data_IF_183427884146
#
_entry.id   IF_183427884146
#
_cell.length_a   1.000
_cell.length_b   1.000
_cell.length_c   1.000
_cell.angle_alpha   90.00
_cell.angle_beta   90.00
_cell.angle_gamma   90.00
#
_symmetry.space_group_name_H-M   'P 1'
#
loop_
_entity.id
_entity.type
_entity.pdbx_description
1 polymer ?
#
# COMPACT_ATOMS: atom_id res chain seq x y z
N UNK A 1 12.50 45.61 -3.28
CA UNK A 1 11.60 47.29 -2.22
C UNK A 1 12.86 46.74 -0.83
N UNK A 2 13.78 46.92 -0.25
CA UNK A 2 13.89 47.91 0.80
C UNK A 2 14.04 47.09 2.54
N UNK A 3 14.73 47.10 3.25
CA UNK A 3 16.28 47.68 3.21
C UNK A 3 16.15 47.12 4.74
N UNK A 4 17.49 47.29 5.44
CA UNK A 4 18.49 47.71 5.73
C UNK A 4 18.40 48.75 7.01
N UNK A 5 19.04 47.70 8.12
CA UNK A 5 19.87 49.04 8.89
C UNK A 5 21.19 48.63 9.61
N UNK A 6 21.93 48.75 9.73
CA UNK A 6 23.40 49.22 10.14
C UNK A 6 22.68 49.93 11.75
N UNK A 7 23.35 49.70 12.71
CA UNK A 7 23.96 50.98 14.05
C UNK A 7 24.91 50.32 14.42
N UNK A 8 25.83 51.38 14.04
CA UNK A 8 27.06 51.70 14.78
C UNK A 8 27.10 52.42 15.89
N UNK A 9 28.35 51.96 16.76
CA UNK A 9 28.43 53.21 17.57
C UNK A 9 29.33 52.62 18.85
N UNK A 10 30.66 53.08 18.97
CA UNK A 10 31.43 54.17 18.86
C UNK A 10 32.01 54.31 20.64
N UNK A 11 32.95 54.23 21.06
CA UNK A 11 34.47 55.23 21.50
C UNK A 11 34.28 55.41 22.64
N UNK A 12 35.12 55.48 23.51
CA UNK A 12 35.87 56.13 24.13
C UNK A 12 37.23 55.41 24.38
N UNK A 13 38.53 55.82 24.03
CA UNK A 13 39.63 56.83 24.28
C UNK A 13 39.85 57.18 25.72
N UNK A 14 41.44 56.90 26.24
CA UNK A 14 41.75 57.39 27.49
C UNK A 14 43.28 56.41 27.50
N UNK A 15 44.13 56.86 27.48
CA UNK A 15 44.80 57.81 27.71
C UNK A 15 46.46 57.42 28.31
N UNK A 16 47.31 57.78 27.60
CA UNK A 16 48.64 57.44 27.88
C UNK A 16 49.05 57.23 28.68
N UNK A 17 49.91 56.37 29.39
CA UNK A 17 51.44 56.51 30.19
C UNK A 17 52.29 56.15 29.76
N UNK A 18 53.19 56.74 29.02
CA UNK A 18 54.66 56.07 28.77
C UNK A 18 55.56 56.30 29.75
N UNK A 19 56.32 54.93 29.88
CA UNK A 19 57.43 54.93 30.71
C UNK A 19 58.59 54.70 30.14
N UNK A 20 59.31 55.65 29.39
CA UNK A 20 60.76 55.12 28.77
C UNK A 20 61.57 55.67 30.37
N UNK A 21 62.63 54.70 30.00
CA UNK A 21 63.65 54.88 30.84
C UNK A 21 64.01 53.95 32.18
N UNK A 22 64.90 52.69 31.75
CA UNK A 22 65.51 52.09 33.12
C UNK A 22 66.51 51.67 31.99
N UNK A 23 67.46 52.01 31.49
CA UNK A 23 68.67 51.07 31.01
C UNK A 23 69.58 50.67 32.40
N UNK A 24 69.65 49.29 32.39
CA UNK A 24 70.52 48.77 33.89
C UNK A 24 71.01 47.57 33.47
N UNK A 25 71.61 47.15 32.55
CA UNK A 25 72.30 45.75 32.29
C UNK A 25 72.46 45.09 33.39
N UNK A 26 72.51 44.03 32.62
CA UNK A 26 73.18 42.72 33.22
C UNK A 26 73.06 41.45 32.70
N UNK A 27 73.46 40.93 31.36
CA UNK A 27 73.35 39.54 31.01
C UNK A 27 73.69 38.67 31.68
N UNK A 28 72.94 38.14 32.68
CA UNK A 28 73.05 36.99 33.61
C UNK A 28 73.14 35.57 32.83
N UNK A 29 74.10 35.40 32.39
CA UNK A 29 74.68 33.74 32.03
C UNK A 29 74.08 32.50 33.27
N UNK A 30 72.72 32.54 32.73
CA UNK A 30 72.36 31.04 33.43
C UNK A 30 73.34 30.05 33.67
N UNK A 31 74.27 29.68 34.58
CA UNK A 31 74.95 28.60 34.63
C UNK A 31 73.91 26.98 34.92
N UNK A 32 73.97 26.45 33.71
CA UNK A 32 73.31 25.38 33.83
C UNK A 32 73.91 24.27 34.91
N UNK A 33 73.23 24.13 36.00
CA UNK A 33 73.67 23.01 37.23
C UNK A 33 73.26 21.44 36.44
N UNK A 34 74.46 21.04 36.92
CA UNK A 34 74.31 19.43 36.84
C UNK A 34 73.21 18.83 36.93
N UNK A 35 72.16 19.37 37.97
CA UNK A 35 70.76 18.50 38.67
C UNK A 35 69.75 19.25 37.98
N UNK A 36 70.17 20.29 37.16
CA UNK A 36 68.47 20.62 35.88
C UNK A 36 68.73 19.77 34.69
N UNK A 37 69.98 19.49 33.81
CA UNK A 37 70.05 17.98 33.06
C UNK A 37 69.29 17.06 33.08
N UNK A 38 69.81 16.27 34.84
CA UNK A 38 69.15 14.88 35.28
C UNK A 38 67.60 15.14 35.49
N UNK A 39 67.03 15.94 35.92
CA UNK A 39 66.10 16.71 36.39
C UNK A 39 65.05 16.39 34.36
N UNK A 40 65.52 17.29 33.83
CA UNK A 40 65.08 17.24 32.27
C UNK A 40 64.99 15.31 31.73
N UNK A 41 66.07 15.14 31.68
CA UNK A 41 66.23 14.09 31.47
C UNK A 41 65.31 12.82 31.93
N UNK A 42 65.14 12.65 33.34
CA UNK A 42 64.15 11.96 33.77
C UNK A 42 62.69 12.33 33.48
N UNK A 43 62.35 13.49 33.48
CA UNK A 43 61.24 13.87 32.66
C UNK A 43 60.87 13.29 31.11
N UNK A 44 62.17 13.50 30.11
CA UNK A 44 62.18 12.82 29.50
C UNK A 44 62.10 11.51 29.06
N UNK A 45 62.52 10.73 30.04
CA UNK A 45 62.61 9.51 30.00
C UNK A 45 61.51 8.60 30.69
N UNK A 46 60.22 9.27 31.75
CA UNK A 46 58.58 9.23 32.13
C UNK A 46 58.24 9.65 30.83
N UNK A 47 58.20 10.93 30.42
CA UNK A 47 57.73 11.43 28.69
C UNK A 47 57.71 10.12 27.70
N UNK A 48 58.71 9.75 27.72
CA UNK A 48 59.20 8.25 26.56
C UNK A 48 58.04 6.98 27.04
N UNK A 49 58.51 6.96 28.57
CA UNK A 49 57.74 5.81 28.92
C UNK A 49 56.29 5.96 28.77
N UNK A 50 56.13 6.94 29.31
CA UNK A 50 54.26 7.29 29.02
C UNK A 50 53.89 7.31 27.26
N UNK A 51 54.30 7.59 26.78
CA UNK A 51 54.21 7.15 25.35
C UNK A 51 54.41 6.02 24.78
N UNK A 52 55.12 5.31 25.15
CA UNK A 52 55.52 4.12 24.69
C UNK A 52 54.28 2.93 25.55
N UNK A 53 53.83 3.11 26.10
CA UNK A 53 52.76 2.77 27.02
C UNK A 53 51.39 3.33 26.16
N UNK A 54 50.85 4.45 25.81
CA UNK A 54 49.71 4.94 25.02
C UNK A 54 50.00 4.02 23.23
N UNK A 55 51.20 3.88 23.31
CA UNK A 55 51.43 2.88 21.68
C UNK A 55 50.86 2.01 22.13
N UNK A 56 51.23 0.82 22.72
CA UNK A 56 50.89 -0.37 23.18
C UNK A 56 49.89 -0.67 23.70
N UNK A 57 48.67 0.18 24.40
CA UNK A 57 47.26 0.19 24.37
C UNK A 57 47.05 0.76 23.11
N UNK A 58 47.13 1.34 22.46
CA UNK A 58 46.47 1.56 21.19
C UNK A 58 46.63 0.05 20.41
N UNK A 59 48.12 -0.15 20.22
CA UNK A 59 48.35 -1.36 18.85
C UNK A 59 47.30 -2.85 19.74
N UNK A 60 47.08 -2.65 20.90
CA UNK A 60 46.54 -4.00 21.74
C UNK A 60 44.74 -3.89 21.13
N UNK A 61 44.23 -2.36 21.52
CA UNK A 61 43.02 -2.32 21.03
C UNK A 61 42.73 -2.44 19.71
N UNK A 62 43.92 -1.92 18.56
CA UNK A 62 43.85 -2.25 17.54
C UNK A 62 43.70 -3.38 16.96
N UNK A 63 44.90 -4.53 17.56
CA UNK A 63 44.33 -6.11 17.49
C UNK A 63 43.28 -6.56 18.20
N UNK A 64 42.79 -6.27 19.13
CA UNK A 64 41.15 -6.51 19.27
C UNK A 64 40.52 -6.24 18.54
N UNK A 65 40.60 -5.43 17.86
CA UNK A 65 39.16 -4.34 16.83
C UNK A 65 39.58 -5.97 15.74
N UNK A 66 40.76 -6.06 15.22
CA UNK A 66 41.05 -6.85 13.95
C UNK A 66 40.89 -8.59 14.15
N UNK A 67 41.28 -8.83 15.80
CA UNK A 67 40.77 -9.91 15.99
C UNK A 67 39.58 -10.58 16.47
N UNK A 68 38.34 -9.86 16.80
CA UNK A 68 36.82 -9.79 16.54
C UNK A 68 36.48 -9.34 15.60
N UNK A 69 37.02 -8.34 14.08
CA UNK A 69 36.78 -8.38 13.05
C UNK A 69 37.14 -10.27 12.23
N UNK A 70 37.69 -10.49 12.35
CA UNK A 70 38.29 -11.81 11.79
C UNK A 70 37.51 -12.95 12.86
N UNK A 71 36.76 -12.56 13.67
CA UNK A 71 36.18 -13.98 14.12
C UNK A 71 34.52 -13.97 14.00
N UNK A 72 34.52 -12.96 12.77
CA UNK A 72 32.99 -13.52 11.97
C UNK A 72 33.12 -13.79 10.67
N UNK A 73 33.76 -15.17 11.30
CA UNK A 73 33.67 -16.53 10.35
C UNK A 73 32.04 -16.29 9.76
N UNK A 74 31.28 -16.10 8.65
CA UNK A 74 30.15 -16.02 8.21
C UNK A 74 29.69 -18.02 9.04
N UNK A 75 28.83 -17.72 9.97
CA UNK A 75 28.36 -19.24 10.33
C UNK A 75 27.45 -19.55 9.17
N UNK A 76 28.97 -20.44 8.77
CA UNK A 76 28.81 -21.82 7.20
C UNK A 76 27.52 -22.77 7.98
N UNK A 77 26.27 -22.07 7.82
CA UNK A 77 25.08 -23.15 7.86
C UNK A 77 25.41 -24.61 7.04
N UNK A 78 26.30 -25.43 6.88
CA UNK A 78 26.63 -26.15 6.00
C UNK A 78 25.57 -27.72 6.41
N UNK A 79 24.40 -27.51 6.41
CA UNK A 79 23.54 -28.23 6.60
C UNK A 79 22.67 -28.07 5.00
N UNK A 80 23.32 -28.99 4.57
CA UNK A 80 22.68 -29.14 2.90
C UNK A 80 21.13 -29.29 3.30
N UNK A 81 20.98 -28.14 2.38
CA UNK A 81 19.28 -27.32 2.77
C UNK A 81 18.96 -28.67 1.55
N UNK A 82 17.61 -28.98 2.03
CA UNK A 82 16.91 -30.29 1.62
C UNK A 82 15.78 -29.29 0.50
N UNK A 83 15.88 -30.69 -0.43
CA UNK A 83 14.68 -30.14 -1.47
C UNK A 83 13.33 -29.76 -0.93
N UNK A 84 12.39 -28.94 -1.16
CA UNK A 84 10.77 -28.91 -1.28
C UNK A 84 10.73 -30.06 -1.27
N UNK A 85 10.06 -31.09 -0.93
CA UNK A 85 9.15 -32.49 -1.36
C UNK A 85 7.70 -31.78 -0.84
N UNK A 86 7.50 -31.08 -0.05
CA UNK A 86 5.86 -30.36 0.42
C UNK A 86 5.60 -28.94 -0.01
N UNK A 87 4.87 -28.59 -0.90
CA UNK A 87 3.68 -27.34 -0.58
C UNK A 87 2.48 -27.43 -0.12
N UNK A 88 2.56 -26.36 1.06
CA UNK A 88 0.84 -26.21 1.61
C UNK A 88 0.72 -24.83 1.25
N UNK A 89 -0.36 -24.96 0.25
CA UNK A 89 -1.43 -23.89 -0.31
C UNK A 89 -2.14 -24.05 0.21
N UNK A 90 -2.50 -22.60 0.59
CA UNK A 90 -3.59 -22.12 1.41
C UNK A 90 -4.21 -20.76 0.88
N UNK A 91 -5.22 -20.53 0.79
CA UNK A 91 -6.19 -19.26 0.32
C UNK A 91 -7.61 -19.29 0.68
N UNK A 92 -7.78 -17.86 1.03
CA UNK A 92 -9.37 -17.36 1.52
C UNK A 92 -10.10 -17.50 0.47
N UNK A 93 -9.90 -17.48 -1.01
CA UNK A 93 -10.68 -17.47 -2.28
C UNK A 93 -11.24 -18.95 -2.55
N UNK A 94 -11.11 -18.90 -3.73
CA UNK A 94 -11.75 -20.23 -5.03
C UNK A 94 -9.84 -20.53 -5.79
N UNK A 95 -8.98 -20.28 -5.89
CA UNK A 95 -8.23 -20.82 -6.30
C UNK A 95 -7.84 -21.94 -5.70
N UNK A 96 -7.73 -22.64 -7.00
CA UNK A 96 -7.46 -24.17 -6.71
C UNK A 96 -5.62 -24.40 -6.34
N UNK A 97 -5.59 -25.67 -6.00
CA UNK A 97 -3.70 -26.15 -5.92
C UNK A 97 -3.04 -26.00 -7.19
N UNK A 98 -4.03 -26.57 -7.95
CA UNK A 98 -3.54 -26.59 -8.99
C UNK A 98 -2.87 -25.38 -10.56
N UNK A 99 -3.41 -24.16 -10.00
CA UNK A 99 -3.47 -23.01 -10.25
C UNK A 99 -1.76 -22.87 -9.95
N UNK A 100 -1.17 -22.83 -8.68
CA UNK A 100 0.00 -22.61 -8.16
C UNK A 100 1.40 -23.44 -9.17
N UNK A 101 1.02 -24.11 -9.97
CA UNK A 101 2.01 -24.73 -10.59
C UNK A 101 1.87 -24.63 -12.19
N UNK A 102 0.70 -23.40 -12.44
CA UNK A 102 1.16 -22.50 -13.80
C UNK A 102 1.61 -21.35 -13.46
N UNK A 103 1.95 -20.91 -12.23
CA UNK A 103 2.09 -19.45 -12.35
C UNK A 103 3.84 -19.59 -11.83
N UNK A 104 4.12 -20.62 -10.70
CA UNK A 104 5.24 -20.61 -10.27
C UNK A 104 6.15 -21.79 -10.93
N UNK A 105 7.64 -22.24 -11.20
CA UNK A 105 8.25 -23.38 -11.83
C UNK A 105 9.07 -23.53 -10.51
N UNK A 106 8.05 -24.84 -9.59
CA UNK A 106 8.74 -25.21 -8.70
C UNK A 106 9.61 -26.88 -8.95
N UNK A 107 10.91 -26.53 -9.61
CA UNK A 107 11.28 -27.61 -9.62
C UNK A 107 11.88 -28.75 -8.31
N UNK A 108 11.46 -30.25 -8.50
CA UNK A 108 11.64 -30.65 -7.50
C UNK A 108 13.24 -31.10 -6.93
N UNK A 109 13.87 -30.72 -7.50
CA UNK A 109 15.55 -30.54 -6.79
C UNK A 109 16.38 -29.08 -6.50
N UNK A 110 15.29 -28.41 -6.12
CA UNK A 110 15.88 -26.58 -5.85
C UNK A 110 16.04 -27.34 -4.53
N UNK A 111 16.64 -26.37 -3.80
CA UNK A 111 17.10 -26.69 -2.10
C UNK A 111 16.22 -25.67 -1.61
N UNK A 112 15.67 -25.64 -0.62
CA UNK A 112 15.00 -24.78 -0.40
C UNK A 112 15.19 -23.06 -0.07
N UNK A 113 16.73 -23.18 0.25
CA UNK A 113 17.16 -22.27 0.77
C UNK A 113 17.56 -21.07 -0.63
N UNK A 114 17.83 -21.81 -1.55
CA UNK A 114 17.73 -21.66 -3.33
C UNK A 114 16.52 -20.73 -3.55
N UNK A 115 15.70 -20.72 -3.03
CA UNK A 115 14.04 -20.39 -3.85
C UNK A 115 14.21 -19.15 -2.93
N UNK A 116 14.17 -18.34 -4.53
CA UNK A 116 13.79 -16.61 -4.25
C UNK A 116 12.14 -16.58 -3.94
N UNK A 117 12.05 -16.89 -2.45
CA UNK A 117 10.79 -16.49 -2.12
C UNK A 117 10.39 -14.88 -2.53
N UNK A 118 10.83 -13.88 -2.37
CA UNK A 118 10.39 -12.45 -2.45
C UNK A 118 9.97 -12.46 -4.24
N UNK A 119 10.76 -13.21 -5.05
CA UNK A 119 10.35 -13.37 -6.82
C UNK A 119 9.03 -14.16 -6.79
N UNK A 120 9.39 -15.29 -6.17
CA UNK A 120 8.18 -15.90 -6.69
C UNK A 120 6.77 -15.38 -6.15
N UNK A 121 6.64 -14.20 -4.84
CA UNK A 121 6.23 -13.22 -4.13
C UNK A 121 5.31 -12.42 -5.11
N UNK A 122 6.13 -12.01 -6.01
CA UNK A 122 5.87 -11.00 -6.71
C UNK A 122 5.26 -11.38 -8.37
N UNK A 123 5.67 -12.60 -8.79
CA UNK A 123 5.10 -13.57 -9.74
C UNK A 123 3.63 -13.88 -9.21
N UNK A 124 3.43 -14.27 -7.65
CA UNK A 124 1.98 -14.56 -7.42
C UNK A 124 0.91 -13.24 -7.07
N UNK A 125 1.80 -12.20 -6.92
CA UNK A 125 0.88 -11.09 -6.65
C UNK A 125 0.48 -10.33 -8.13
N UNK A 126 1.52 -10.45 -8.92
CA UNK A 126 1.29 -10.20 -10.34
C UNK A 126 -0.03 -10.51 -11.29
N UNK A 127 -0.78 -11.64 -10.74
CA UNK A 127 -1.99 -12.66 -11.01
C UNK A 127 -2.96 -11.48 -10.16
N UNK A 128 -3.46 -10.87 -11.24
CA UNK A 128 -4.61 -9.79 -10.94
C UNK A 128 -6.05 -10.50 -9.79
N UNK A 129 -5.79 -12.18 -9.71
CA UNK A 129 -6.79 -12.12 -8.50
C UNK A 129 -6.28 -12.19 -7.31
N UNK A 130 -4.71 -12.52 -6.89
CA UNK A 130 -4.31 -12.25 -5.71
C UNK A 130 -4.11 -10.93 -5.19
N UNK A 131 -4.54 -10.55 -4.27
CA UNK A 131 -4.44 -9.60 -3.29
C UNK A 131 -2.57 -9.18 -2.51
N UNK A 132 -2.49 -10.36 -1.99
CA UNK A 132 -1.30 -10.36 -1.50
C UNK A 132 -0.74 -12.21 -1.28
N UNK A 133 0.29 -12.28 -0.67
CA UNK A 133 0.83 -13.54 -0.93
C UNK A 133 2.07 -13.88 0.13
N UNK A 134 1.50 -14.65 0.55
CA UNK A 134 2.72 -14.86 2.16
C UNK A 134 3.49 -15.96 2.16
N UNK A 135 4.37 -16.18 1.81
CA UNK A 135 5.77 -17.28 1.75
C UNK A 135 6.63 -17.78 2.80
N UNK A 136 6.20 -18.60 3.41
CA UNK A 136 7.10 -19.01 4.83
C UNK A 136 7.86 -20.56 4.56
N UNK A 137 9.08 -20.59 4.60
CA UNK A 137 9.83 -21.64 4.73
C UNK A 137 9.67 -22.26 5.97
N UNK A 138 9.44 -23.78 5.58
CA UNK A 138 8.95 -24.50 6.84
C UNK A 138 10.12 -25.95 6.64
N UNK A 139 10.94 -25.49 7.36
CA UNK A 139 12.11 -26.55 7.89
C UNK A 139 11.42 -27.42 8.27
N UNK A 140 11.99 -29.43 7.78
CA UNK A 140 13.39 -29.05 7.14
C UNK A 140 13.18 -29.23 5.17
N UNK A 141 11.92 -29.46 4.89
CA UNK A 141 11.34 -29.78 3.48
C UNK A 141 10.31 -29.10 2.57
N UNK A 142 9.45 -28.29 3.94
CA UNK A 142 7.82 -27.85 3.43
C UNK A 142 8.19 -26.00 2.85
N UNK A 143 7.53 -25.72 1.72
CA UNK A 143 7.25 -24.44 1.52
C UNK A 143 5.85 -24.28 1.67
N UNK A 144 5.38 -23.31 2.83
CA UNK A 144 3.39 -22.84 3.09
C UNK A 144 3.63 -22.04 2.33
N UNK A 145 2.50 -21.49 1.29
CA UNK A 145 2.26 -20.60 1.11
C UNK A 145 0.38 -20.10 0.86
N UNK A 146 0.57 -19.21 1.25
CA UNK A 146 -1.05 -18.36 2.23
C UNK A 146 -1.68 -17.27 1.14
N UNK A 147 -2.39 -17.32 0.74
CA UNK A 147 -2.64 -16.32 -0.41
C UNK A 147 -4.09 -15.67 -0.10
N UNK A 148 -4.34 -14.18 -0.27
CA UNK A 148 -5.42 -13.71 -0.17
C UNK A 148 -6.04 -13.40 -1.36
N UNK A 149 -7.05 -13.12 -1.82
CA UNK A 149 -7.88 -13.36 -2.95
C UNK A 149 -8.26 -11.83 -2.98
N UNK A 150 -9.04 -11.21 -4.22
CA UNK A 150 -9.17 -9.81 -4.40
C UNK A 150 -10.99 -10.06 -4.44
N UNK A 151 -12.00 -9.53 -3.55
CA UNK A 151 -13.33 -9.66 -3.55
C UNK A 151 -14.14 -9.41 -4.58
N UNK A 152 -14.46 -10.63 -5.55
CA UNK A 152 -15.28 -10.03 -6.51
C UNK A 152 -16.75 -9.46 -5.92
N UNK A 153 -16.72 -8.17 -6.97
CA UNK A 153 -17.67 -7.17 -6.98
C UNK A 153 -18.57 -6.94 -8.04
N UNK A 154 -18.11 -6.99 -8.99
CA UNK A 154 -18.77 -6.71 -10.17
C UNK A 154 -18.28 -7.83 -11.77
N UNK A 155 -18.77 -7.93 -12.56
CA UNK A 155 -18.84 -8.44 -13.64
C UNK A 155 -18.28 -7.26 -15.22
N UNK A 156 -17.58 -7.63 -15.93
CA UNK A 156 -17.53 -7.01 -17.09
C UNK A 156 -17.01 -7.47 -18.65
N UNK A 157 -17.66 -7.11 -19.38
CA UNK A 157 -17.37 -7.78 -20.88
C UNK A 157 -16.24 -6.60 -21.40
N UNK A 158 -15.09 -7.40 -22.02
CA UNK A 158 -13.79 -6.62 -22.48
C UNK A 158 -13.77 -7.82 -23.61
N UNK A 159 -13.68 -6.75 -24.49
CA UNK A 159 -12.82 -7.83 -25.59
C UNK A 159 -11.66 -7.58 -25.96
N UNK A 160 -11.70 -9.33 -25.81
CA UNK A 160 -9.77 -10.26 -25.78
C UNK A 160 -9.36 -10.08 -26.91
N UNK A 161 -7.98 -10.19 -27.13
CA UNK A 161 -7.04 -9.92 -28.13
C UNK A 161 -7.48 -10.70 -29.09
N UNK A 162 -8.51 -12.13 -29.22
CA UNK A 162 -8.78 -12.66 -30.03
C UNK A 162 -10.29 -12.34 -31.13
N UNK A 163 -10.65 -11.00 -30.65
CA UNK A 163 -11.87 -10.48 -31.00
C UNK A 163 -13.11 -11.29 -30.47
N UNK A 164 -12.87 -11.61 -29.77
CA UNK A 164 -14.25 -12.63 -28.78
C UNK A 164 -14.67 -11.91 -27.36
N UNK A 165 -15.53 -11.94 -26.90
CA UNK A 165 -15.86 -10.68 -25.51
C UNK A 165 -15.38 -11.88 -24.87
N UNK A 166 -15.14 -11.25 -24.06
CA UNK A 166 -14.66 -12.09 -22.34
C UNK A 166 -15.00 -11.62 -21.60
N UNK A 167 -15.48 -12.09 -20.14
CA UNK A 167 -15.67 -12.23 -19.15
C UNK A 167 -14.69 -11.53 -18.03
N UNK A 168 -14.52 -10.77 -17.48
CA UNK A 168 -13.62 -10.04 -16.22
C UNK A 168 -14.14 -9.85 -15.22
N UNK A 169 -13.76 -9.96 -14.28
CA UNK A 169 -14.17 -9.67 -12.28
C UNK A 169 -13.83 -8.17 -12.04
N UNK A 170 -14.05 -7.73 -11.53
CA UNK A 170 -13.88 -6.03 -10.56
C UNK A 170 -14.08 -6.39 -9.43
N UNK A 171 -12.77 -6.28 -8.61
CA UNK A 171 -12.94 -6.88 -7.51
C UNK A 171 -13.27 -4.92 -6.47
N UNK A 172 -13.13 -5.19 -5.44
CA UNK A 172 -13.48 -4.24 -4.47
C UNK A 172 -12.56 -3.09 -4.52
N UNK A 173 -11.60 -3.07 -4.85
CA UNK A 173 -10.03 -1.74 -5.08
C UNK A 173 -10.04 -1.98 -6.61
N UNK A 174 -11.04 -2.28 -7.26
CA UNK A 174 -11.22 -1.74 -8.58
C UNK A 174 -10.65 -2.53 -9.79
N UNK A 175 -9.46 -3.45 -9.01
CA UNK A 175 -8.96 -4.76 -9.84
C UNK A 175 -9.52 -5.41 -10.93
N UNK A 176 -9.44 -5.66 -12.29
CA UNK A 176 -9.60 -6.00 -13.09
C UNK A 176 -9.06 -7.40 -13.39
N UNK A 177 -9.33 -8.31 -13.32
CA UNK A 177 -8.93 -9.97 -14.09
C UNK A 177 -9.68 -11.04 -14.15
N UNK A 178 -9.31 -12.25 -14.89
CA UNK A 178 -10.18 -13.39 -15.47
C UNK A 178 -9.83 -14.20 -13.84
N UNK A 179 -11.37 -14.20 -13.83
CA UNK A 179 -11.70 -15.20 -12.32
C UNK A 179 -11.54 -17.00 -12.99
N UNK A 180 -10.43 -17.70 -11.70
CA UNK A 180 -9.82 -18.61 -12.29
C UNK A 180 -10.89 -19.18 -10.87
N UNK A 181 -11.75 -20.95 -11.05
CA UNK A 181 -11.82 -21.56 -9.81
C UNK A 181 -13.16 -20.73 -9.36
N UNK A 182 -13.56 -19.94 -9.84
CA UNK A 182 -14.94 -19.38 -9.44
C UNK A 182 -16.40 -20.43 -9.87
N UNK A 183 -17.15 -20.79 -9.14
CA UNK A 183 -18.50 -21.49 -9.44
C UNK A 183 -19.36 -20.53 -10.42
N UNK A 184 -19.43 -21.08 -11.17
CA UNK A 184 -20.74 -20.37 -12.37
C UNK A 184 -21.58 -19.58 -11.55
N UNK A 185 -22.54 -20.15 -10.70
CA UNK A 185 -23.24 -19.53 -9.30
C UNK A 185 -23.21 -18.71 -8.56
N UNK A 186 -21.99 -18.57 -8.78
CA UNK A 186 -20.98 -17.10 -7.85
C UNK A 186 -20.94 -16.05 -8.55
N UNK A 187 -20.60 -16.27 -10.25
CA UNK A 187 -20.67 -15.32 -11.24
C UNK A 187 -21.77 -15.09 -11.36
N UNK A 188 -22.52 -15.55 -11.52
CA UNK A 188 -24.02 -14.96 -11.89
C UNK A 188 -24.70 -14.37 -11.13
N UNK A 189 -24.13 -14.28 -10.12
CA UNK A 189 -24.70 -13.29 -8.69
C UNK A 189 -24.22 -11.97 -9.01
N UNK A 190 -22.91 -11.48 -9.25
CA UNK A 190 -22.56 -10.58 -9.80
C UNK A 190 -22.90 -9.57 -11.07
N UNK A 191 -23.38 -8.43 -10.82
CA UNK A 191 -23.61 -7.42 -11.77
C UNK A 191 -23.12 -6.89 -12.99
N UNK A 192 -23.23 -6.81 -14.37
CA UNK A 192 -22.12 -6.38 -14.94
C UNK A 192 -22.41 -4.89 -14.51
N UNK A 193 -20.82 -4.37 -15.27
CA UNK A 193 -20.65 -3.07 -14.85
C UNK A 193 -20.29 -2.10 -16.30
N UNK A 194 -21.12 -1.53 -17.22
CA UNK A 194 -20.83 -0.45 -17.79
C UNK A 194 -19.85 0.61 -17.72
N UNK A 195 -18.52 0.36 -17.62
CA UNK A 195 -17.68 1.44 -17.83
C UNK A 195 -17.84 3.22 -18.30
N UNK A 196 -17.39 4.26 -17.48
CA UNK A 196 -17.84 5.41 -18.16
C UNK A 196 -16.61 5.77 -19.13
N UNK A 197 -15.62 5.24 -19.18
CA UNK A 197 -14.38 5.82 -20.20
C UNK A 197 -13.96 4.70 -20.50
N UNK A 198 -13.74 4.00 -21.63
CA UNK A 198 -12.29 3.17 -22.37
C UNK A 198 -11.08 3.93 -22.18
N UNK A 199 -10.22 3.85 -21.96
CA UNK A 199 -8.91 4.05 -21.68
C UNK A 199 -8.39 2.98 -23.02
N UNK A 200 -7.49 3.76 -23.72
CA UNK A 200 -7.03 3.48 -25.12
C UNK A 200 -5.73 2.67 -24.85
N UNK A 201 -5.13 2.36 -24.03
CA UNK A 201 -4.01 1.89 -23.39
C UNK A 201 -4.05 0.80 -22.46
N UNK A 202 -5.15 -0.15 -22.69
CA UNK A 202 -5.71 -1.37 -21.83
C UNK A 202 -6.23 -1.10 -20.45
N UNK A 203 -6.76 -2.34 -19.65
CA UNK A 203 -7.20 -2.80 -18.43
C UNK A 203 -6.37 -2.17 -17.33
N UNK A 204 -6.98 -0.58 -17.23
CA UNK A 204 -6.74 -0.16 -15.84
C UNK A 204 -7.45 -0.46 -14.86
N UNK A 205 -7.11 -0.56 -13.59
CA UNK A 205 -7.80 -0.29 -12.50
C UNK A 205 -9.18 0.93 -12.13
N UNK A 206 -10.40 0.57 -12.25
CA UNK A 206 -11.33 1.39 -12.04
C UNK A 206 -11.52 2.19 -10.71
N UNK A 207 -11.50 3.08 -10.74
CA UNK A 207 -11.38 4.12 -9.64
C UNK A 207 -12.93 3.88 -9.26
N UNK A 208 -13.02 4.22 -7.63
CA UNK A 208 -14.51 4.43 -7.20
C UNK A 208 -15.17 2.96 -6.94
N UNK A 209 -14.54 1.92 -7.14
CA UNK A 209 -15.23 0.83 -7.09
C UNK A 209 -15.85 0.22 -5.74
N UNK A 210 -15.08 0.83 -4.62
CA UNK A 210 -15.59 0.67 -2.95
C UNK A 210 -17.05 1.50 -2.92
N UNK A 211 -17.34 2.62 -3.35
CA UNK A 211 -18.72 2.56 -3.36
C UNK A 211 -19.76 2.16 -4.18
N UNK A 212 -19.36 1.61 -5.14
CA UNK A 212 -20.44 0.62 -5.46
C UNK A 212 -20.32 -0.61 -4.75
N UNK A 213 -19.71 -0.94 -4.27
CA UNK A 213 -19.46 -2.45 -3.65
C UNK A 213 -20.39 -2.28 -1.70
N UNK A 214 -19.98 -0.91 -1.45
CA UNK A 214 -20.52 -0.89 -0.19
C UNK A 214 -22.48 -0.58 -0.81
N UNK A 215 -22.60 -0.31 -1.98
CA UNK A 215 -24.17 -0.14 -2.81
C UNK A 215 -24.72 -1.14 -2.91
N UNK A 216 -24.11 -2.22 -3.48
CA UNK A 216 -24.35 -3.24 -3.53
C UNK A 216 -24.53 -4.51 -2.47
N UNK A 217 -23.36 -4.15 -1.50
CA UNK A 217 -23.06 -4.76 -0.12
C UNK A 217 -24.19 -4.86 1.03
N UNK A 218 -24.93 -3.10 0.86
CA UNK A 218 -26.28 -2.96 1.85
C UNK A 218 -27.65 -3.42 1.24
N UNK A 219 -27.73 -3.34 -0.35
CA UNK A 219 -28.72 -3.98 -0.89
C UNK A 219 -29.02 -5.34 -0.56
N UNK A 220 -27.68 -6.17 -0.39
CA UNK A 220 -28.04 -7.39 -0.27
C UNK A 220 -28.09 -8.04 1.09
N UNK A 221 -27.79 -7.31 2.08
CA UNK A 221 -27.90 -6.75 3.35
C UNK A 221 -29.77 -6.40 3.84
N UNK A 222 -29.98 -5.35 2.97
CA UNK A 222 -30.99 -4.63 2.95
C UNK A 222 -32.55 -5.41 2.53
N UNK A 223 -31.70 -5.96 1.33
CA UNK A 223 -32.90 -6.46 -0.07
C UNK A 223 -32.37 -7.58 -0.54
N UNK A 224 -32.08 -8.47 -0.05
CA UNK A 224 -30.97 -9.30 -0.86
C UNK A 224 -32.00 -10.29 -2.11
N UNK A 225 -33.97 -10.36 -2.00
CA UNK A 225 -34.31 -10.96 -2.94
C UNK A 225 -34.39 -9.69 -4.25
N UNK A 226 -34.33 -8.59 -3.97
CA UNK A 226 -34.04 -7.53 -4.95
C UNK A 226 -32.69 -7.17 -5.73
N UNK A 227 -31.80 -7.51 -4.65
CA UNK A 227 -30.48 -8.00 -5.43
C UNK A 227 -30.58 -8.85 -6.61
N UNK A 228 -31.16 -9.51 -6.23
CA UNK A 228 -31.08 -10.94 -7.21
C UNK A 228 -31.79 -10.35 -8.77
N UNK A 229 -32.45 -9.65 -8.48
CA UNK A 229 -32.95 -8.68 -9.90
C UNK A 229 -31.89 -7.96 -10.22
N UNK A 230 -30.84 -7.61 -9.84
CA UNK A 230 -29.67 -6.31 -10.72
C UNK A 230 -29.21 -7.51 -11.67
N UNK A 231 -29.25 -6.65 -12.49
CA UNK A 231 -28.46 -7.22 -14.06
C UNK A 231 -27.35 -6.28 -14.06
N UNK A 232 -27.25 -5.04 -14.08
CA UNK A 232 -26.15 -4.29 -14.53
C UNK A 232 -26.05 -2.62 -13.71
N UNK A 233 -25.27 -1.90 -13.73
CA UNK A 233 -24.60 -1.28 -12.78
C UNK A 233 -23.38 -0.04 -13.91
N UNK A 234 -24.05 0.99 -13.79
CA UNK A 234 -23.76 1.82 -15.32
C UNK A 234 -23.46 2.81 -14.39
N UNK A 235 -21.78 3.06 -14.50
CA UNK A 235 -20.82 4.38 -14.35
C UNK A 235 -20.75 5.17 -15.18
N UNK A 236 -21.94 5.68 -16.08
CA UNK A 236 -21.62 6.35 -17.02
C UNK A 236 -21.58 8.08 -16.34
N UNK A 237 -22.19 8.43 -15.06
CA UNK A 237 -22.36 9.71 -15.30
C UNK A 237 -21.60 9.62 -13.07
N UNK A 238 -20.46 8.55 -13.08
CA UNK A 238 -19.65 8.62 -12.68
C UNK A 238 -18.21 8.71 -12.57
N UNK A 239 -17.53 9.49 -12.18
CA UNK A 239 -15.89 9.83 -12.29
C UNK A 239 -15.31 8.76 -11.37
N UNK A 240 -16.05 8.15 -10.72
CA UNK A 240 -14.90 7.49 -9.07
C UNK A 240 -14.46 8.31 -8.20
N UNK A 241 -14.93 9.94 -8.09
CA UNK A 241 -14.92 10.13 -6.67
C UNK A 241 -16.34 11.02 -6.44
N UNK A 242 -17.18 10.37 -5.54
CA UNK A 242 -18.32 11.04 -4.96
C UNK A 242 -18.79 12.20 -4.98
N UNK A 243 -17.18 12.88 -4.41
CA UNK A 243 -17.26 14.45 -3.85
C UNK A 243 -17.75 15.56 -5.36
N UNK A 244 -17.28 14.77 -6.32
CA UNK A 244 -18.23 15.58 -7.45
C UNK A 244 -19.58 16.21 -7.61
N UNK A 245 -20.49 17.23 -7.91
CA UNK A 245 -21.48 17.48 -8.00
C UNK A 245 -21.97 16.65 -9.41
N UNK A 246 -23.25 16.15 -8.54
CA UNK A 246 -24.08 15.56 -10.14
C UNK A 246 -23.09 14.12 -10.66
N UNK A 247 -22.70 13.31 -9.42
CA UNK A 247 -22.55 11.81 -9.59
C UNK A 247 -23.47 11.08 -9.11
N UNK A 248 -23.69 10.24 -10.20
CA UNK A 248 -24.67 8.90 -9.66
C UNK A 248 -24.19 7.97 -10.16
N UNK A 249 -25.24 6.55 -9.23
CA UNK A 249 -24.59 5.25 -9.83
C UNK A 249 -25.98 5.03 -10.79
N UNK A 250 -26.10 4.25 -11.77
CA UNK A 250 -27.73 3.82 -12.32
C UNK A 250 -27.51 2.67 -12.30
N UNK A 251 -28.41 1.66 -11.71
CA UNK A 251 -28.55 0.18 -11.76
C UNK A 251 -29.72 0.14 -12.64
N UNK A 252 -29.73 -1.19 -13.30
CA UNK A 252 -30.79 -2.13 -14.06
C UNK A 252 -31.42 -2.82 -13.32
N UNK A 253 -32.85 -2.94 -13.06
CA UNK A 253 -33.06 -4.70 -12.75
C UNK A 253 -33.74 -5.06 -13.75
N UNK A 254 -34.47 -6.36 -13.25
CA UNK A 254 -35.68 -7.12 -14.15
C UNK A 254 -37.01 -6.68 -13.86
N UNK A 255 -36.86 -6.04 -12.53
CA UNK A 255 -38.11 -5.80 -11.86
C UNK A 255 -38.38 -3.77 -12.02
N UNK A 256 -37.17 -3.18 -12.81
CA UNK A 256 -37.74 -1.50 -12.45
C UNK A 256 -35.87 -1.09 -13.46
N UNK A 257 -36.45 -1.00 -14.46
CA UNK A 257 -35.15 -0.79 -15.92
C UNK A 257 -34.32 0.26 -15.42
N UNK A 258 -34.45 1.30 -14.34
CA UNK A 258 -33.73 2.12 -13.95
C UNK A 258 -33.85 3.04 -13.02
N UNK A 259 -33.07 2.60 -11.81
CA UNK A 259 -32.45 3.14 -10.46
C UNK A 259 -31.66 4.02 -10.35
N UNK A 260 -31.65 5.34 -9.81
CA UNK A 260 -30.57 6.05 -9.73
C UNK A 260 -30.39 6.56 -8.03
N UNK A 261 -28.69 6.43 -8.02
CA UNK A 261 -28.45 6.61 -6.62
C UNK A 261 -27.75 7.57 -6.69
N UNK A 262 -27.51 8.34 -5.85
CA UNK A 262 -26.76 9.64 -5.37
C UNK A 262 -25.96 9.45 -4.60
N UNK A 263 -24.97 10.12 -4.20
CA UNK A 263 -24.01 10.71 -2.99
C UNK A 263 -24.42 11.48 -1.94
N UNK A 264 -25.20 12.09 -2.09
CA UNK A 264 -25.57 13.55 -1.09
C UNK A 264 -26.52 12.56 0.48
N UNK A 265 -26.57 11.65 0.11
CA UNK A 265 -27.20 10.72 1.08
C UNK A 265 -26.76 9.49 1.23
N UNK A 266 -26.58 8.41 2.73
CA UNK A 266 -26.58 6.89 2.53
C UNK A 266 -26.95 6.11 1.47
N UNK A 267 -26.26 4.97 1.11
CA UNK A 267 -27.45 4.60 0.29
C UNK A 267 -28.43 3.45 1.40
N UNK A 268 -28.29 3.12 2.50
CA UNK A 268 -29.13 2.54 3.26
C UNK A 268 -30.21 3.08 3.36
N UNK A 269 -29.97 4.83 3.60
CA UNK A 269 -31.54 5.50 3.53
C UNK A 269 -32.13 5.77 2.30
N UNK A 270 -31.54 5.44 1.17
CA UNK A 270 -31.68 5.66 -0.49
C UNK A 270 -32.42 3.99 -0.67
N UNK A 271 -31.91 3.04 0.04
CA UNK A 271 -32.48 1.86 -0.06
C UNK A 271 -33.62 1.51 0.94
N UNK A 272 -33.73 2.08 1.80
CA UNK A 272 -35.18 2.16 2.77
C UNK A 272 -35.93 2.95 1.99
N UNK A 273 -35.99 4.08 0.97
CA UNK A 273 -36.77 4.94 0.66
C UNK A 273 -37.41 3.64 -0.78
N UNK A 274 -36.52 3.32 -1.50
CA UNK A 274 -37.03 2.29 -2.30
C UNK A 274 -37.80 1.33 -1.95
N UNK A 275 -37.40 0.64 -1.10
CA UNK A 275 -38.51 -0.17 -0.47
C UNK A 275 -39.62 0.23 -0.01
N UNK A 276 -39.78 1.34 0.60
CA UNK A 276 -41.38 2.50 0.70
C UNK A 276 -42.09 2.34 -0.65
N UNK A 277 -41.29 2.74 -1.71
CA UNK A 277 -41.92 3.27 -3.00
C UNK A 277 -42.20 1.85 -3.69
N UNK A 278 -41.20 0.70 -3.39
CA UNK A 278 -41.85 -0.86 -3.87
C UNK A 278 -42.94 -1.87 -3.57
N UNK A 279 -43.17 -1.65 -2.21
CA UNK A 279 -44.30 -2.03 -1.58
C UNK A 279 -45.67 -1.05 -1.84
N UNK A 280 -45.00 0.48 -1.97
CA UNK A 280 -46.62 1.44 -2.17
C UNK A 280 -47.00 0.74 -3.60
N UNK A 281 -45.72 0.63 -4.54
CA UNK A 281 -46.24 0.39 -6.08
C UNK A 281 -46.95 -1.15 -6.32
N UNK A 282 -46.76 -1.64 -5.43
CA UNK A 282 -47.03 -3.27 -5.11
C UNK A 282 -48.51 -3.35 -4.69
N UNK A 283 -48.69 -2.63 -3.78
CA UNK A 283 -50.09 -1.98 -3.31
C UNK A 283 -51.05 -1.50 -3.88
N UNK A 284 -50.37 -1.04 -5.09
CA UNK A 284 -51.18 -0.48 -5.88
C UNK A 284 -51.96 -1.24 -7.49
N UNK A 285 -51.30 -2.60 -7.07
CA UNK A 285 -51.80 -3.54 -8.40
C UNK A 285 -50.34 -3.32 -9.68
N UNK A 286 -49.27 -2.95 -8.85
CA UNK A 286 -47.82 -2.83 -9.41
C UNK A 286 -47.80 -2.79 -10.49
N UNK A 287 -48.03 -1.24 -11.31
CA UNK A 287 -48.00 -0.32 -12.37
C UNK A 287 -46.57 -0.49 -12.54
N UNK A 288 -46.04 -0.74 -14.08
CA UNK A 288 -45.01 -0.83 -14.83
C UNK A 288 -43.79 0.32 -14.22
N UNK A 289 -42.78 0.70 -13.57
CA UNK A 289 -42.08 1.82 -13.33
C UNK A 289 -41.12 1.70 -14.72
N UNK A 290 -40.98 2.41 -14.90
CA UNK A 290 -39.67 2.77 -15.83
C UNK A 290 -38.40 3.38 -15.40
N UNK A 291 -38.52 4.29 -14.08
CA UNK A 291 -37.57 5.09 -13.41
C UNK A 291 -37.80 5.43 -12.03
N UNK A 292 -36.80 5.25 -11.51
CA UNK A 292 -36.87 5.51 -9.96
C UNK A 292 -35.16 6.31 -9.54
N UNK A 293 -35.73 7.98 -8.81
CA UNK A 293 -34.72 8.70 -9.18
C UNK A 293 -34.41 8.62 -7.17
N UNK A 294 -33.41 8.60 -6.74
CA UNK A 294 -33.41 8.57 -5.17
C UNK A 294 -32.30 9.69 -5.04
N UNK A 295 -31.86 10.17 -6.05
CA UNK A 295 -30.69 11.00 -5.97
C UNK A 295 -30.96 12.33 -4.99
N UNK A 296 -32.22 12.99 -4.80
CA UNK A 296 -32.95 14.03 -3.61
C UNK A 296 -33.12 13.06 -2.36
N UNK A 297 -32.58 14.53 -1.60
CA UNK A 297 -32.27 14.29 0.13
C UNK A 297 -33.12 13.60 0.71
N UNK A 298 -34.61 13.96 0.50
CA UNK A 298 -35.82 13.48 1.27
C UNK A 298 -36.32 12.86 0.50
N UNK A 299 -37.01 13.03 -0.82
CA UNK A 299 -37.62 12.68 -1.85
C UNK A 299 -36.84 11.60 -2.80
N UNK A 300 -37.85 11.01 -3.17
CA UNK A 300 -37.69 10.57 -4.63
C UNK A 300 -38.65 10.52 -5.50
N UNK A 301 -38.01 10.49 -6.83
CA UNK A 301 -39.28 10.67 -8.02
C UNK A 301 -39.18 9.49 -8.63
N UNK A 302 -40.37 8.93 -9.41
CA UNK A 302 -40.67 7.92 -9.54
C UNK A 302 -41.43 8.15 -11.14
N UNK A 303 -40.84 7.66 -12.13
CA UNK A 303 -41.71 7.77 -13.22
C UNK A 303 -42.35 6.51 -13.78
N UNK A 304 -43.37 6.04 -13.92
CA UNK A 304 -44.31 5.30 -14.40
C UNK A 304 -43.86 4.69 -16.62
N UNK A 305 -44.33 4.12 -16.47
CA UNK A 305 -44.32 3.91 -18.38
C UNK A 305 -45.72 4.41 -18.64
N UNK A 306 -46.36 4.63 -17.94
CA UNK A 306 -47.76 5.38 -18.47
C UNK A 306 -47.62 6.82 -18.56
N UNK A 307 -46.09 7.33 -18.41
CA UNK A 307 -45.76 8.65 -18.46
C UNK A 307 -45.72 9.82 -17.02
N UNK A 308 -46.48 9.09 -16.23
CA UNK A 308 -46.61 9.75 -14.98
C UNK A 308 -45.67 9.68 -14.17
N UNK A 309 -45.34 10.79 -13.27
CA UNK A 309 -44.63 10.77 -12.56
C UNK A 309 -45.18 11.36 -11.05
N UNK A 310 -44.37 10.93 -10.34
CA UNK A 310 -44.85 10.99 -8.80
C UNK A 310 -43.82 11.15 -7.75
N UNK A 311 -43.81 12.11 -6.65
CA UNK A 311 -42.55 12.33 -5.75
C UNK A 311 -43.18 11.32 -4.14
N UNK A 312 -42.14 10.42 -3.72
CA UNK A 312 -42.23 9.60 -2.55
C UNK A 312 -41.72 10.18 -1.60
#
# INVERSE_FOLDING_TARGET
MIGGSKNKGSTSAGENQTWRGLDGGSKRTRVNSSQSRKRRQVQALKLLGAFLVCVLLISAVVWAIVAFNEREEPIQITTPSKPVEKVLFDTDGVLPPSWLGTVVELRRDTAMMEIDIHTMKQQLEAHGQVKSASIERQFPNALKIDLKEHEPVLRMRVMGANGRAEVCIISREGTIYKGIGYPRATLNRLPFVLPYQHSEGGILPMRGIGQVAELLEETRRKQSNFYKTWKLVSLKHYSGNPDFPGQVIEVRSSMVPRIIFGFNTSFAQQLDRLAVILNYVQSRGNPAIKRIDLTLPKDAAVQFESGRISTF
#
